data_IF_443269852678
#
_entry.id   IF_443269852678
#
_cell.length_a   1.000
_cell.length_b   1.000
_cell.length_c   1.000
_cell.angle_alpha   90.00
_cell.angle_beta   90.00
_cell.angle_gamma   90.00
#
_symmetry.space_group_name_H-M   'P 1'
#
loop_
_entity.id
_entity.type
_entity.pdbx_description
1 polymer ?
#
# COMPACT_ATOMS: atom_id res chain seq x y z
N UNK A 1 -53.64 31.13 -0.93
CA UNK A 1 -53.83 31.37 -2.23
C UNK A 1 -52.53 32.55 -3.22
N UNK A 2 -51.24 32.34 -3.18
CA UNK A 2 -50.77 33.33 -4.46
C UNK A 2 -49.38 32.05 -4.72
N UNK A 3 -49.46 31.72 -5.92
CA UNK A 3 -47.72 31.21 -5.92
C UNK A 3 -46.78 31.63 -6.74
N UNK A 4 -45.74 31.83 -6.50
CA UNK A 4 -44.95 32.24 -7.46
C UNK A 4 -43.12 32.00 -6.58
N UNK A 5 -42.32 31.21 -7.49
CA UNK A 5 -41.85 31.33 -8.81
C UNK A 5 -40.50 30.62 -9.13
N UNK A 6 -40.54 29.50 -9.83
CA UNK A 6 -39.25 28.50 -9.60
C UNK A 6 -38.84 29.25 -11.04
N UNK A 7 -37.72 29.41 -11.08
CA UNK A 7 -36.97 30.01 -12.09
C UNK A 7 -36.33 28.67 -12.46
N UNK A 8 -36.05 28.02 -13.53
CA UNK A 8 -35.20 27.15 -14.13
C UNK A 8 -34.27 27.92 -14.59
N UNK A 9 -32.83 28.09 -14.65
CA UNK A 9 -32.01 28.01 -15.60
C UNK A 9 -31.56 26.88 -16.08
N UNK A 10 -31.35 26.58 -16.63
CA UNK A 10 -30.79 25.47 -18.11
C UNK A 10 -29.45 26.54 -18.63
N UNK A 11 -28.12 26.19 -18.81
CA UNK A 11 -27.47 26.50 -19.48
C UNK A 11 -26.75 25.32 -20.45
N UNK A 12 -26.33 25.07 -21.52
CA UNK A 12 -26.21 23.97 -22.02
C UNK A 12 -24.39 24.12 -22.43
N UNK A 13 -23.45 23.91 -21.83
CA UNK A 13 -22.16 23.61 -21.89
C UNK A 13 -21.70 22.33 -22.69
N UNK A 14 -22.23 22.45 -24.04
CA UNK A 14 -21.87 21.00 -25.09
C UNK A 14 -20.44 21.03 -25.04
N UNK A 15 -19.52 19.41 -25.73
CA UNK A 15 -18.65 18.87 -25.46
C UNK A 15 -17.85 19.60 -25.99
N UNK A 16 -16.37 19.60 -25.99
CA UNK A 16 -15.16 20.14 -26.73
C UNK A 16 -14.24 18.40 -27.06
N UNK A 17 -15.19 17.53 -28.54
CA UNK A 17 -14.44 16.86 -28.82
C UNK A 17 -12.98 17.75 -29.27
N UNK A 18 -11.65 17.22 -28.97
CA UNK A 18 -10.56 17.49 -30.20
C UNK A 18 -9.74 16.45 -29.79
N UNK A 19 -9.61 15.65 -30.34
CA UNK A 19 -8.38 15.06 -31.36
C UNK A 19 -7.31 14.19 -30.73
N UNK A 20 -7.19 13.31 -30.59
CA UNK A 20 -6.08 12.28 -29.93
C UNK A 20 -5.63 11.39 -31.12
N UNK A 21 -4.08 12.21 -31.60
CA UNK A 21 -3.56 12.04 -32.86
C UNK A 21 -2.56 11.02 -32.51
N UNK A 22 -2.09 9.66 -32.62
CA UNK A 22 -1.37 8.93 -32.16
C UNK A 22 0.32 9.68 -32.55
N UNK A 23 1.33 9.05 -31.90
CA UNK A 23 2.71 7.95 -32.60
C UNK A 23 3.04 7.46 -31.47
N UNK A 24 2.54 5.98 -32.25
CA UNK A 24 3.32 4.73 -31.91
C UNK A 24 4.99 4.76 -32.54
N UNK A 25 5.76 4.83 -31.14
CA UNK A 25 7.22 4.66 -31.18
C UNK A 25 7.93 3.52 -30.86
N UNK A 26 7.76 2.59 -31.19
CA UNK A 26 8.50 0.92 -31.32
C UNK A 26 9.95 1.50 -31.11
N UNK A 27 10.03 1.49 -29.87
CA UNK A 27 11.88 1.35 -29.73
C UNK A 27 12.25 -0.05 -29.62
N UNK A 28 13.37 -0.74 -30.48
CA UNK A 28 13.34 -2.09 -30.12
C UNK A 28 14.91 -2.13 -29.97
N UNK A 29 16.30 -1.81 -29.20
CA UNK A 29 16.86 -1.93 -28.84
C UNK A 29 17.50 -3.65 -28.50
N UNK A 30 18.05 -4.03 -29.60
CA UNK A 30 18.60 -5.68 -29.50
C UNK A 30 20.33 -4.65 -29.45
N UNK A 31 21.10 -4.70 -27.71
CA UNK A 31 22.35 -5.16 -27.51
C UNK A 31 22.96 -6.05 -27.48
N UNK A 32 23.31 -6.89 -28.71
CA UNK A 32 24.70 -8.27 -28.86
C UNK A 32 25.96 -7.68 -28.36
N UNK A 33 26.35 -8.79 -27.26
CA UNK A 33 27.91 -9.49 -27.91
C UNK A 33 28.97 -8.19 -27.81
N UNK A 34 30.06 -8.76 -26.58
CA UNK A 34 31.06 -8.16 -26.58
C UNK A 34 32.03 -8.33 -25.63
N UNK A 35 32.85 -9.51 -25.20
CA UNK A 35 33.84 -9.20 -24.73
C UNK A 35 34.78 -10.44 -24.75
N UNK A 36 36.16 -10.12 -24.87
CA UNK A 36 36.82 -11.23 -25.45
C UNK A 36 38.01 -11.64 -24.89
N UNK A 37 37.98 -12.86 -25.67
CA UNK A 37 38.57 -14.47 -24.54
C UNK A 37 40.10 -13.90 -24.65
N UNK A 38 40.63 -13.85 -23.56
CA UNK A 38 42.28 -13.79 -23.43
C UNK A 38 42.94 -15.07 -23.12
N UNK A 39 43.43 -15.23 -23.82
CA UNK A 39 44.22 -16.72 -24.07
C UNK A 39 45.09 -16.93 -23.30
N UNK A 40 45.18 -18.25 -22.74
CA UNK A 40 46.65 -18.95 -21.74
C UNK A 40 47.72 -19.30 -22.95
N UNK A 41 48.85 -19.31 -21.55
CA UNK A 41 50.10 -19.88 -21.71
C UNK A 41 51.05 -19.04 -21.43
N UNK A 42 51.58 -19.80 -19.90
CA UNK A 42 52.94 -20.50 -19.52
C UNK A 42 54.25 -19.52 -18.80
N UNK A 43 54.78 -20.64 -18.10
CA UNK A 43 55.14 -20.74 -16.99
C UNK A 43 56.61 -20.21 -16.36
N UNK A 44 56.47 -20.11 -15.30
CA UNK A 44 57.58 -20.43 -13.99
C UNK A 44 58.36 -18.76 -13.47
N UNK A 45 57.95 -18.85 -11.96
CA UNK A 45 59.02 -18.58 -10.78
C UNK A 45 58.11 -18.40 -9.66
N UNK A 46 58.95 -18.75 -8.70
CA UNK A 46 58.54 -18.84 -6.98
C UNK A 46 59.81 -18.29 -7.11
N UNK A 47 59.97 -17.45 -5.26
CA UNK A 47 59.20 -17.55 -4.72
C UNK A 47 58.91 -16.44 -3.42
N UNK A 48 58.65 -16.81 -2.42
CA UNK A 48 58.48 -16.10 -0.44
C UNK A 48 58.06 -14.52 -0.64
N UNK A 49 56.92 -14.12 -0.53
CA UNK A 49 56.72 -13.17 1.01
C UNK A 49 54.87 -13.71 1.40
N UNK A 50 55.28 -15.04 2.50
CA UNK A 50 54.36 -14.92 3.37
C UNK A 50 54.24 -14.07 4.41
N UNK A 51 53.00 -12.90 3.46
CA UNK A 51 51.96 -12.48 4.38
C UNK A 51 50.70 -13.07 5.42
N UNK A 52 51.26 -13.59 5.94
CA UNK A 52 50.14 -14.55 7.02
C UNK A 52 48.92 -13.39 7.22
N UNK A 53 47.84 -13.29 5.88
CA UNK A 53 46.62 -12.96 6.40
C UNK A 53 45.86 -13.58 6.93
N UNK A 54 45.97 -14.10 8.96
CA UNK A 54 44.98 -14.71 9.24
C UNK A 54 43.68 -14.44 9.20
N UNK A 55 43.11 -15.95 8.93
CA UNK A 55 41.87 -15.51 7.80
C UNK A 55 41.42 -15.80 9.52
N UNK A 56 40.52 -14.41 10.37
CA UNK A 56 40.13 -14.63 11.09
C UNK A 56 39.03 -15.66 10.46
N UNK A 57 37.70 -16.40 11.49
CA UNK A 57 36.86 -17.38 11.34
C UNK A 57 36.02 -15.87 11.19
N UNK A 58 34.87 -15.60 10.01
CA UNK A 58 33.88 -14.81 9.59
C UNK A 58 32.81 -15.49 10.89
N UNK A 59 33.16 -15.22 12.14
CA UNK A 59 32.01 -15.21 13.23
C UNK A 59 30.84 -15.29 12.73
N UNK A 60 29.53 -15.97 12.30
CA UNK A 60 28.37 -15.17 11.45
C UNK A 60 27.94 -14.83 12.87
N UNK A 61 27.96 -13.68 12.99
CA UNK A 61 27.68 -12.56 14.29
C UNK A 61 25.77 -13.13 14.16
N UNK A 62 25.24 -13.74 15.25
CA UNK A 62 23.75 -14.09 15.79
C UNK A 62 23.14 -12.45 15.08
N UNK A 63 22.18 -13.16 14.49
CA UNK A 63 21.27 -11.64 14.07
C UNK A 63 20.65 -11.37 15.82
N UNK A 64 20.77 -9.93 15.51
CA UNK A 64 20.05 -9.44 17.10
C UNK A 64 18.68 -9.46 16.56
N UNK A 65 18.37 -9.59 17.91
CA UNK A 65 16.62 -10.19 18.05
C UNK A 65 15.68 -9.37 17.85
N UNK A 66 16.10 -8.15 17.23
CA UNK A 66 14.81 -7.64 16.59
C UNK A 66 14.94 -8.29 15.20
N UNK A 67 16.25 -8.61 14.16
CA UNK A 67 16.48 -8.70 12.90
C UNK A 67 16.08 -9.94 12.99
N UNK A 68 16.03 -11.01 14.01
CA UNK A 68 15.32 -12.42 13.95
C UNK A 68 14.03 -12.21 14.27
N UNK A 69 13.50 -11.51 15.17
CA UNK A 69 11.91 -10.97 15.14
C UNK A 69 10.87 -10.78 13.81
N UNK A 70 11.63 -10.41 12.94
CA UNK A 70 10.91 -9.33 11.78
C UNK A 70 11.15 -10.53 11.13
N UNK A 71 12.09 -11.02 10.79
CA UNK A 71 12.62 -12.57 9.79
C UNK A 71 11.40 -13.74 10.10
N UNK A 72 10.87 -13.92 11.35
CA UNK A 72 9.93 -14.72 12.03
C UNK A 72 8.51 -14.10 11.25
N UNK A 73 8.38 -13.09 11.60
CA UNK A 73 6.54 -12.06 11.02
C UNK A 73 6.71 -12.13 9.40
N UNK A 74 7.80 -12.30 8.85
CA UNK A 74 8.00 -12.37 7.17
C UNK A 74 7.49 -13.79 6.90
N UNK A 75 7.90 -14.89 7.77
CA UNK A 75 7.38 -15.91 7.35
C UNK A 75 6.14 -16.30 7.71
N UNK A 76 5.68 -15.57 8.51
CA UNK A 76 4.20 -15.48 8.74
C UNK A 76 3.30 -14.82 8.51
N UNK A 77 3.76 -13.74 7.32
CA UNK A 77 3.15 -12.96 6.06
C UNK A 77 3.36 -14.48 5.71
N UNK A 78 4.46 -15.29 4.82
CA UNK A 78 4.09 -15.99 3.89
C UNK A 78 2.77 -17.09 3.94
N UNK A 79 2.74 -17.37 5.32
CA UNK A 79 1.71 -18.58 5.65
C UNK A 79 0.77 -18.18 5.90
N UNK A 80 0.57 -16.45 6.13
CA UNK A 80 -0.53 -15.88 6.15
C UNK A 80 -1.68 -16.20 7.74
N UNK A 81 -0.50 -16.67 9.02
CA UNK A 81 -1.07 -17.32 10.01
C UNK A 81 -1.13 -16.42 10.89
N UNK A 82 -2.38 -15.62 10.54
CA UNK A 82 -2.91 -14.82 11.68
C UNK A 82 -2.80 -14.91 12.99
N UNK A 83 -2.71 -16.36 14.09
CA UNK A 83 -2.39 -16.25 15.76
C UNK A 83 -1.13 -16.29 16.00
N UNK A 84 -0.23 -16.17 14.86
CA UNK A 84 1.20 -16.69 14.95
C UNK A 84 1.53 -14.87 15.93
N UNK A 85 1.11 -13.58 15.32
CA UNK A 85 1.19 -12.21 15.53
C UNK A 85 0.54 -12.18 16.22
N UNK A 86 1.18 -11.84 17.61
CA UNK A 86 0.95 -11.91 19.00
C UNK A 86 0.83 -10.15 19.29
N UNK A 87 -0.31 -9.37 20.20
CA UNK A 87 -0.02 -8.30 20.73
C UNK A 87 1.38 -7.65 20.76
N UNK A 88 2.33 -8.01 21.88
CA UNK A 88 3.51 -7.74 21.76
C UNK A 88 4.45 -7.40 20.49
N UNK A 89 4.21 -8.07 19.54
CA UNK A 89 4.17 -7.48 18.27
C UNK A 89 3.56 -6.44 17.73
N UNK A 90 2.54 -6.40 17.96
CA UNK A 90 1.88 -4.98 17.38
C UNK A 90 1.85 -3.44 18.20
N UNK A 91 2.63 -3.98 19.73
CA UNK A 91 3.18 -2.80 20.72
C UNK A 91 4.34 -2.89 20.90
N UNK A 92 5.21 -3.56 19.95
CA UNK A 92 6.91 -3.39 20.07
C UNK A 92 7.27 -1.98 20.21
N UNK A 93 8.16 -1.68 21.04
CA UNK A 93 8.88 -0.57 20.84
C UNK A 93 9.67 0.02 19.71
N UNK A 94 9.77 -1.12 19.14
CA UNK A 94 10.65 -1.02 17.51
C UNK A 94 9.73 -1.07 16.21
N UNK A 95 9.91 0.18 15.75
CA UNK A 95 9.01 0.67 14.66
C UNK A 95 9.26 -0.49 13.48
N UNK A 96 10.47 -1.07 12.89
CA UNK A 96 10.50 -2.62 12.16
C UNK A 96 9.39 -3.80 12.46
N UNK A 97 9.52 -3.97 13.49
CA UNK A 97 8.43 -5.28 13.70
C UNK A 97 7.33 -4.91 14.23
N UNK A 98 6.60 -3.47 14.19
CA UNK A 98 5.09 -3.28 14.68
C UNK A 98 4.98 -3.42 12.77
N UNK A 99 5.58 -2.34 11.90
CA UNK A 99 5.45 -2.91 10.29
C UNK A 99 5.39 -4.09 10.02
N UNK A 100 6.32 -5.15 10.40
CA UNK A 100 6.05 -6.41 9.73
C UNK A 100 4.83 -7.10 10.39
N UNK A 101 4.92 -6.87 11.74
CA UNK A 101 3.52 -7.57 12.15
C UNK A 101 2.09 -7.21 11.85
N UNK A 102 1.86 -5.65 11.24
CA UNK A 102 0.48 -5.57 10.59
C UNK A 102 0.65 -5.59 9.16
N UNK A 103 1.84 -5.80 8.79
CA UNK A 103 1.64 -6.32 7.15
C UNK A 103 1.60 -7.62 6.67
N UNK A 104 1.89 -8.69 7.87
CA UNK A 104 1.58 -10.08 8.36
C UNK A 104 0.03 -10.01 8.09
N UNK A 105 -0.36 -9.31 9.23
CA UNK A 105 -1.98 -9.49 9.43
C UNK A 105 -2.80 -8.91 8.54
N UNK A 106 -2.28 -7.38 7.31
CA UNK A 106 -3.37 -6.96 6.40
C UNK A 106 -2.96 -8.20 5.19
N UNK A 107 -2.11 -9.24 4.73
CA UNK A 107 -1.41 -9.79 3.87
C UNK A 107 -2.28 -11.08 4.36
N UNK A 108 -2.65 -11.44 5.37
CA UNK A 108 -3.52 -12.80 5.73
C UNK A 108 -4.80 -12.38 5.21
N UNK A 109 -5.25 -11.20 4.77
CA UNK A 109 -6.80 -10.79 4.55
C UNK A 109 -7.81 -11.62 5.30
N UNK A 110 -7.54 -12.02 6.45
CA UNK A 110 -8.40 -12.50 7.15
C UNK A 110 -9.42 -11.72 8.19
N UNK A 111 -10.59 -12.09 8.30
CA UNK A 111 -11.68 -11.29 8.98
C UNK A 111 -11.54 -10.85 10.24
N UNK A 112 -10.70 -12.12 10.84
CA UNK A 112 -9.83 -12.13 12.43
C UNK A 112 -8.70 -11.22 12.94
N UNK A 113 -8.40 -10.42 11.66
CA UNK A 113 -7.50 -9.71 11.97
C UNK A 113 -8.19 -8.29 11.82
N UNK A 114 -9.66 -8.27 11.82
CA UNK A 114 -9.89 -6.73 12.30
C UNK A 114 -9.82 -5.72 13.34
N UNK A 115 -10.07 -6.41 14.47
CA UNK A 115 -10.08 -5.64 15.79
C UNK A 115 -8.84 -4.91 15.73
N UNK A 116 -7.94 -6.08 15.51
CA UNK A 116 -6.23 -5.50 15.61
C UNK A 116 -5.62 -4.49 15.14
N UNK A 117 -6.53 -4.82 13.43
CA UNK A 117 -5.74 -3.62 12.10
C UNK A 117 -6.42 -2.40 12.85
N UNK A 118 -8.27 -2.05 12.93
CA UNK A 118 -8.59 -1.12 13.87
C UNK A 118 -7.70 -1.08 15.22
N UNK A 119 -6.65 -1.47 15.74
CA UNK A 119 -6.08 -0.74 16.43
C UNK A 119 -4.92 -0.27 16.26
N UNK A 120 -4.42 -0.40 15.50
CA UNK A 120 -3.32 -0.51 14.75
C UNK A 120 -3.31 1.14 13.65
N UNK A 121 -4.38 1.02 13.73
CA UNK A 121 -4.94 2.79 12.55
C UNK A 121 -4.57 3.92 13.47
N UNK A 122 -4.33 3.66 15.31
CA UNK A 122 -4.22 4.53 16.14
C UNK A 122 -2.30 4.58 16.19
N UNK A 123 -1.47 4.20 15.43
CA UNK A 123 -0.18 4.30 15.56
C UNK A 123 0.27 5.17 14.92
N UNK A 124 1.37 6.07 15.66
CA UNK A 124 2.20 7.39 14.89
C UNK A 124 3.01 7.05 13.61
N UNK A 125 3.39 5.68 13.46
CA UNK A 125 4.33 5.10 12.30
C UNK A 125 3.10 5.46 11.04
N UNK A 126 3.38 6.02 9.96
CA UNK A 126 3.08 5.93 8.64
C UNK A 126 2.92 4.65 7.88
N UNK A 127 3.89 3.74 7.94
CA UNK A 127 3.54 2.60 7.15
C UNK A 127 2.68 1.28 7.94
N UNK A 128 2.82 1.57 9.56
CA UNK A 128 1.64 0.91 9.94
C UNK A 128 0.18 1.18 9.83
N UNK A 129 -0.09 2.57 9.94
CA UNK A 129 -1.21 3.01 9.45
C UNK A 129 -2.02 2.71 7.82
N UNK A 130 -0.86 2.75 7.11
CA UNK A 130 -1.02 2.52 5.35
C UNK A 130 -0.98 0.49 5.66
N UNK A 131 -0.31 0.30 6.13
CA UNK A 131 -0.33 -1.44 6.19
C UNK A 131 -2.26 -1.89 6.97
N UNK A 132 -2.34 -1.08 7.93
CA UNK A 132 -3.69 -1.14 8.53
C UNK A 132 -4.70 -1.05 7.86
N UNK A 133 -4.82 0.08 6.94
CA UNK A 133 -5.53 0.77 5.97
C UNK A 133 -5.62 -0.11 4.66
N UNK A 134 -5.08 -0.64 4.28
CA UNK A 134 -4.49 -1.94 3.30
C UNK A 134 -5.59 -3.25 3.48
N UNK A 135 -5.47 -3.60 4.78
CA UNK A 135 -5.70 -4.86 5.06
C UNK A 135 -7.18 -4.63 5.63
N UNK A 136 -7.82 -3.37 6.24
CA UNK A 136 -8.92 -3.20 6.47
C UNK A 136 -9.67 -3.13 5.35
N UNK A 137 -9.39 -2.80 3.93
CA UNK A 137 -9.63 -2.49 2.73
C UNK A 137 -9.96 -3.56 2.30
N UNK A 138 -9.50 -4.64 2.44
CA UNK A 138 -9.43 -5.82 1.62
C UNK A 138 -11.12 -7.08 2.64
N UNK A 139 -11.22 -6.72 4.02
CA UNK A 139 -12.03 -7.17 4.79
C UNK A 139 -13.33 -6.63 5.04
N UNK A 140 -13.35 -5.72 4.39
CA UNK A 140 -14.32 -4.60 4.88
C UNK A 140 -15.59 -5.03 4.84
N UNK A 141 -15.77 -5.99 3.98
CA UNK A 141 -17.43 -6.17 3.72
C UNK A 141 -18.42 -6.56 4.42
N UNK A 142 -17.59 -7.43 5.75
CA UNK A 142 -18.53 -8.06 6.51
C UNK A 142 -19.00 -7.27 8.38
N UNK A 143 -18.44 -5.90 7.82
CA UNK A 143 -18.47 -4.71 8.71
C UNK A 143 -17.73 -3.18 8.79
N UNK A 144 -18.66 -3.24 7.21
CA UNK A 144 -18.60 -1.88 6.52
C UNK A 144 -18.59 -0.61 7.24
N UNK A 145 -19.70 -0.29 8.25
CA UNK A 145 -20.28 0.83 8.98
C UNK A 145 -19.00 1.40 9.74
N UNK A 146 -18.77 0.38 10.55
CA UNK A 146 -17.68 0.26 11.74
C UNK A 146 -16.18 0.76 10.99
N UNK A 147 -15.52 -0.13 10.15
CA UNK A 147 -14.39 0.07 9.31
C UNK A 147 -14.55 1.65 8.67
N UNK A 148 -15.49 1.91 7.84
CA UNK A 148 -15.32 3.42 7.18
C UNK A 148 -15.04 4.45 8.27
N UNK A 149 -15.92 4.13 9.20
CA UNK A 149 -15.97 5.31 10.24
C UNK A 149 -14.64 5.57 11.65
N UNK A 150 -14.11 4.38 11.42
CA UNK A 150 -12.47 4.55 11.77
C UNK A 150 -11.47 4.77 10.84
N UNK A 151 -11.58 4.30 9.36
CA UNK A 151 -11.09 4.92 8.21
C UNK A 151 -10.81 6.17 8.15
N UNK A 152 -12.29 6.95 7.98
CA UNK A 152 -12.47 8.83 8.05
C UNK A 152 -11.92 8.91 9.24
N UNK A 153 -12.00 8.60 10.18
CA UNK A 153 -11.63 9.07 11.92
C UNK A 153 -10.01 9.47 11.62
N UNK A 154 -9.53 8.04 11.52
CA UNK A 154 -8.13 8.29 11.31
C UNK A 154 -7.83 9.34 10.27
N UNK A 155 -8.35 9.32 8.99
CA UNK A 155 -7.56 10.11 7.90
C UNK A 155 -8.20 11.63 8.32
N UNK A 156 -8.72 11.77 9.41
CA UNK A 156 -8.89 13.26 9.93
C UNK A 156 -7.86 13.95 10.71
N UNK A 157 -6.91 12.92 11.14
CA UNK A 157 -5.99 13.19 12.08
C UNK A 157 -4.26 12.76 11.70
N UNK A 158 -4.75 12.83 10.45
CA UNK A 158 -3.53 12.21 9.49
C UNK A 158 -2.63 13.69 8.99
N UNK A 159 -1.38 13.54 9.42
CA UNK A 159 -0.97 14.66 8.77
C UNK A 159 -0.77 14.94 7.35
N UNK A 160 -0.77 15.73 6.65
CA UNK A 160 -0.14 16.04 5.02
C UNK A 160 1.21 16.06 5.15
N UNK A 161 2.31 16.24 5.79
CA UNK A 161 3.65 15.28 5.84
C UNK A 161 4.02 14.70 4.74
N UNK A 162 4.70 15.15 3.45
CA UNK A 162 5.03 14.30 2.12
C UNK A 162 5.18 12.84 2.93
N UNK A 163 5.03 11.32 2.23
CA UNK A 163 5.60 10.64 2.79
C UNK A 163 6.91 10.04 2.39
N UNK A 164 7.78 9.97 3.33
CA UNK A 164 9.27 9.55 3.66
C UNK A 164 9.33 8.82 2.76
N UNK A 165 10.67 8.79 2.00
CA UNK A 165 11.01 7.69 0.51
C UNK A 165 10.95 6.26 1.36
N UNK A 166 11.15 6.42 2.50
CA UNK A 166 11.74 4.95 3.23
C UNK A 166 10.02 4.21 3.79
N UNK A 167 8.86 4.80 3.35
CA UNK A 167 8.02 4.41 3.61
C UNK A 167 6.97 3.65 2.39
N UNK A 168 7.02 2.40 2.44
CA UNK A 168 6.93 1.22 1.75
C UNK A 168 5.47 1.66 0.95
N UNK A 169 4.44 2.08 1.64
CA UNK A 169 2.69 2.52 1.38
C UNK A 169 2.52 3.88 2.05
N UNK A 170 1.70 4.81 1.14
CA UNK A 170 1.65 6.11 1.46
C UNK A 170 -0.02 6.12 2.00
N UNK A 171 -0.19 6.28 3.33
CA UNK A 171 -1.34 6.11 3.82
C UNK A 171 -2.49 7.09 3.25
N UNK A 172 -1.98 8.18 2.86
CA UNK A 172 -3.19 8.83 2.00
C UNK A 172 -3.98 7.72 1.35
N UNK A 173 -3.11 6.86 -0.02
CA UNK A 173 -3.50 6.37 -0.89
C UNK A 173 -3.89 5.00 -0.21
N UNK A 174 -3.70 4.64 0.78
CA UNK A 174 -4.09 3.01 1.34
C UNK A 174 -5.30 3.56 2.09
N UNK A 175 -5.47 5.01 2.85
CA UNK A 175 -6.96 5.09 3.47
C UNK A 175 -7.73 4.95 2.07
N UNK A 176 -7.78 5.91 1.34
CA UNK A 176 -8.43 6.28 0.48
C UNK A 176 -8.96 4.53 -0.46
N UNK A 177 -7.68 3.96 -0.68
CA UNK A 177 -8.02 2.61 -1.35
C UNK A 177 -8.94 2.07 -0.61
N UNK A 178 -8.91 1.81 0.76
CA UNK A 178 -9.71 1.52 1.52
C UNK A 178 -11.05 1.73 1.81
N UNK A 179 -11.21 3.07 2.00
CA UNK A 179 -12.55 3.65 1.68
C UNK A 179 -13.14 3.25 0.33
N UNK A 180 -12.50 3.24 -0.80
CA UNK A 180 -12.87 2.28 -1.96
C UNK A 180 -13.75 1.17 -1.89
N UNK A 181 -12.91 0.51 -1.67
CA UNK A 181 -12.99 -0.93 -1.38
C UNK A 181 -14.42 -1.17 -0.66
N UNK A 182 -14.71 -0.52 0.80
CA UNK A 182 -15.80 -0.05 1.52
C UNK A 182 -16.97 -0.17 1.10
N UNK A 183 -16.82 0.74 -0.32
CA UNK A 183 -17.47 1.55 -1.00
C UNK A 183 -19.30 1.72 -0.33
N UNK A 184 -18.97 2.25 0.80
CA UNK A 184 -19.93 3.20 1.19
C UNK A 184 -20.96 4.29 1.24
N UNK A 185 -22.09 5.04 1.21
CA UNK A 185 -22.09 6.08 1.15
C UNK A 185 -21.73 7.06 1.52
N UNK A 186 -21.01 6.98 3.31
CA UNK A 186 -19.88 7.84 3.74
C UNK A 186 -18.54 7.94 3.67
N UNK A 187 -18.32 6.58 2.62
CA UNK A 187 -16.66 6.45 2.18
C UNK A 187 -16.81 7.25 0.58
N UNK A 188 -17.60 7.30 -0.23
CA UNK A 188 -18.09 7.86 -0.71
C UNK A 188 -17.94 9.34 -1.35
N UNK A 189 -18.44 10.06 0.36
CA UNK A 189 -19.26 11.69 0.21
C UNK A 189 -17.65 12.00 0.66
N UNK A 190 -17.11 11.27 1.45
CA UNK A 190 -15.68 11.50 2.07
C UNK A 190 -14.13 11.58 1.19
N UNK A 191 -14.60 10.68 0.13
CA UNK A 191 -13.03 10.77 -1.09
C UNK A 191 -13.78 12.03 -1.67
N UNK A 192 -14.74 12.33 -2.03
CA UNK A 192 -15.52 13.37 -3.05
C UNK A 192 -15.09 14.86 -2.55
N UNK A 193 -15.12 14.75 -0.98
CA UNK A 193 -15.01 16.28 -0.48
C UNK A 193 -13.52 15.93 -0.04
N UNK A 194 -12.49 15.57 -0.62
CA UNK A 194 -10.98 15.23 -0.74
C UNK A 194 -10.55 15.59 -1.87
N UNK A 195 -11.42 15.26 -2.94
CA UNK A 195 -11.35 16.38 -4.53
C UNK A 195 -10.90 17.64 -4.22
N UNK A 196 -11.50 18.34 -3.33
CA UNK A 196 -11.22 19.71 -2.95
C UNK A 196 -9.98 20.10 -2.11
N UNK A 197 -9.11 19.20 -1.47
CA UNK A 197 -8.36 19.20 -0.90
C UNK A 197 -6.67 19.74 -1.51
N UNK A 198 -5.34 18.94 -0.65
CA UNK A 198 -4.48 18.97 -1.29
C UNK A 198 -4.08 18.05 -2.19
N UNK A 199 -3.65 18.91 -3.20
CA UNK A 199 -2.55 17.76 -4.74
C UNK A 199 -2.82 16.15 -4.19
N UNK A 200 -1.85 16.12 -3.18
CA UNK A 200 -1.25 14.33 -2.59
C UNK A 200 -3.21 13.68 -2.16
N UNK A 201 -3.74 14.24 -1.38
CA UNK A 201 -5.29 13.91 -1.01
C UNK A 201 -6.12 13.40 -1.98
N UNK A 202 -5.88 14.65 -2.94
CA UNK A 202 -7.05 14.26 -4.22
C UNK A 202 -7.01 13.79 -5.00
N UNK A 203 -5.41 13.10 -5.40
CA UNK A 203 -4.90 12.28 -6.10
C UNK A 203 -5.32 11.12 -5.64
N UNK A 204 -4.90 11.01 -4.44
CA UNK A 204 -5.58 9.55 -3.86
C UNK A 204 -7.12 9.46 -3.70
N UNK A 205 -7.54 10.44 -3.55
CA UNK A 205 -9.23 10.13 -3.10
C UNK A 205 -9.92 9.67 -4.64
N UNK A 206 -9.17 10.53 -5.94
CA UNK A 206 -9.85 9.77 -7.26
C UNK A 206 -9.55 8.19 -7.46
N UNK A 207 -8.27 7.56 -6.94
CA UNK A 207 -8.05 6.44 -6.75
C UNK A 207 -9.17 5.49 -5.71
N UNK A 208 -9.57 6.23 -5.07
CA UNK A 208 -10.41 5.61 -4.46
C UNK A 208 -11.91 5.34 -4.88
N UNK A 209 -12.12 6.50 -4.99
CA UNK A 209 -13.89 6.43 -6.03
C UNK A 209 -13.79 5.78 -7.11
N UNK A 210 -12.97 5.57 -7.98
CA UNK A 210 -12.39 4.36 -8.58
C UNK A 210 -13.13 2.57 -8.59
N UNK A 211 -12.16 2.63 -6.92
CA UNK A 211 -12.87 1.30 -6.48
C UNK A 211 -14.25 1.72 -6.36
N UNK A 212 -14.83 2.17 -5.82
CA UNK A 212 -16.13 2.39 -5.42
C UNK A 212 -16.60 2.19 -6.72
N UNK A 213 -16.93 2.46 -7.87
CA UNK A 213 -17.62 2.84 -9.07
C UNK A 213 -17.43 1.18 -9.19
N UNK A 214 -16.46 0.64 -9.16
CA UNK A 214 -15.62 -1.30 -9.49
C UNK A 214 -16.46 -1.74 -8.63
N UNK A 215 -17.02 -1.60 -7.43
CA UNK A 215 -17.82 -2.30 -5.93
C UNK A 215 -18.93 -2.06 -6.60
N UNK A 216 -19.66 -1.05 -7.07
CA UNK A 216 -21.32 -0.82 -6.87
C UNK A 216 -22.10 -1.56 -8.84
N UNK A 217 -20.61 -1.50 -9.58
CA UNK A 217 -20.94 -2.07 -10.67
C UNK A 217 -20.84 -3.76 -10.58
N UNK A 218 -20.55 -4.37 -9.71
CA UNK A 218 -20.20 -5.74 -9.16
C UNK A 218 -21.20 -6.33 -8.55
N UNK A 219 -21.96 -5.29 -7.32
CA UNK A 219 -23.44 -5.57 -6.64
C UNK A 219 -24.36 -5.77 -7.82
N UNK A 220 -24.51 -4.76 -9.01
CA UNK A 220 -25.44 -4.79 -10.05
C UNK A 220 -25.36 -6.09 -10.58
N UNK A 221 -24.49 -6.75 -11.03
CA UNK A 221 -23.97 -7.58 -12.12
C UNK A 221 -24.55 -9.23 -10.38
N UNK A 222 -24.08 -9.64 -9.79
CA UNK A 222 -24.33 -10.27 -8.88
C UNK A 222 -25.91 -9.92 -8.71
N UNK A 223 -26.89 -9.31 -8.24
CA UNK A 223 -28.04 -9.27 -8.69
C UNK A 223 -29.06 -8.96 -9.98
N UNK A 224 -28.57 -8.85 -10.48
CA UNK A 224 -29.42 -9.20 -12.08
C UNK A 224 -29.24 -10.60 -12.82
N UNK A 225 -28.16 -11.83 -12.08
CA UNK A 225 -27.87 -12.69 -12.27
C UNK A 225 -28.61 -13.56 -11.24
N UNK A 226 -29.19 -13.51 -10.25
CA UNK A 226 -30.13 -14.21 -9.71
C UNK A 226 -31.40 -14.21 -9.69
#
# INVERSE_FOLDING_TARGET
MHPSRWRAASDEGSPMMLRYRGAILWGLVLGLAGCPRADRSGPDAAPEAAVSAASLPLEASAPAPVATRVGELLAIEDTRSIDQVTDTDLTSGDPAVRRAAVRALARAEHVGARDRLLASLADHDPDVVAWSAYGLGKICARDRERTTARLIARAMNLGLEPPSPTVRLDPWAALAGALGRCASPEAERTLVSWLSGPKERAVAATVGLGGVVTHHRRMEEETAAS
#
